data_IF_503935673906
#
_entry.id   IF_503935673906
#
_cell.length_a   1.000
_cell.length_b   1.000
_cell.length_c   1.000
_cell.angle_alpha   90.00
_cell.angle_beta   90.00
_cell.angle_gamma   90.00
#
_symmetry.space_group_name_H-M   'P 1'
#
loop_
_entity.id
_entity.type
_entity.pdbx_description
1 polymer ?
#
# COMPACT_ATOMS: atom_id res chain seq x y z
N UNK A 1 19.96 -82.80 5.74
CA UNK A 1 21.22 -82.02 5.40
C UNK A 1 20.94 -80.53 5.29
N UNK A 2 21.74 -80.50 6.33
CA UNK A 2 23.10 -79.16 6.34
C UNK A 2 22.84 -77.82 5.09
N UNK A 3 22.84 -76.66 5.55
CA UNK A 3 23.89 -76.10 6.65
C UNK A 3 23.71 -74.45 6.41
N UNK A 4 23.93 -73.35 7.68
CA UNK A 4 23.97 -72.21 7.54
C UNK A 4 25.02 -71.91 6.45
N UNK A 5 24.83 -70.84 5.81
CA UNK A 5 26.15 -70.05 5.34
C UNK A 5 25.65 -68.51 5.75
N UNK A 6 26.60 -68.05 6.45
CA UNK A 6 27.02 -66.42 7.32
C UNK A 6 27.38 -65.98 6.27
N UNK A 7 27.58 -64.55 5.74
CA UNK A 7 28.81 -64.17 5.59
C UNK A 7 27.99 -62.18 5.74
N UNK A 8 29.43 -62.20 6.69
CA UNK A 8 29.57 -60.48 7.24
C UNK A 8 30.22 -59.85 5.57
N UNK A 9 30.04 -58.62 5.72
CA UNK A 9 30.32 -57.74 5.23
C UNK A 9 29.94 -56.49 4.37
N UNK A 10 29.65 -55.30 4.71
CA UNK A 10 30.98 -54.23 5.48
C UNK A 10 30.20 -52.73 5.41
N UNK A 11 30.07 -52.19 6.62
CA UNK A 11 30.39 -50.99 6.58
C UNK A 11 29.74 -49.85 5.32
N UNK A 12 28.34 -49.11 5.41
CA UNK A 12 28.08 -47.81 4.45
C UNK A 12 27.85 -47.16 5.72
N UNK A 13 28.54 -45.99 6.08
CA UNK A 13 27.89 -44.50 5.97
C UNK A 13 26.68 -44.14 6.56
N UNK A 14 26.20 -43.93 7.40
CA UNK A 14 24.61 -43.48 7.90
C UNK A 14 24.55 -42.09 8.65
N UNK A 15 25.08 -41.16 8.07
CA UNK A 15 24.43 -39.75 8.45
C UNK A 15 24.17 -39.31 9.82
N UNK A 16 24.87 -38.88 10.91
CA UNK A 16 24.96 -37.89 11.85
C UNK A 16 24.46 -36.47 11.82
N UNK A 17 23.53 -36.28 12.12
CA UNK A 17 22.75 -35.71 12.19
C UNK A 17 23.22 -34.64 13.06
N UNK A 18 23.55 -33.12 12.45
CA UNK A 18 23.42 -31.78 12.58
C UNK A 18 22.41 -30.91 12.55
N UNK A 19 21.27 -31.64 13.33
CA UNK A 19 20.38 -29.94 13.12
C UNK A 19 20.60 -29.26 14.59
N UNK A 20 21.09 -28.14 13.93
CA UNK A 20 21.52 -26.44 14.46
C UNK A 20 21.52 -25.76 13.94
N UNK A 21 20.37 -24.80 13.92
CA UNK A 21 20.50 -23.41 13.05
C UNK A 21 19.19 -23.14 11.77
N UNK A 22 18.09 -24.04 12.17
CA UNK A 22 16.94 -23.30 11.45
C UNK A 22 16.70 -22.12 12.06
N UNK A 23 17.69 -21.01 11.70
CA UNK A 23 16.50 -20.12 12.26
C UNK A 23 15.49 -19.56 11.55
N UNK A 24 14.19 -19.86 12.37
CA UNK A 24 13.16 -19.30 11.51
C UNK A 24 12.98 -17.98 11.25
N UNK A 25 13.41 -17.67 10.01
CA UNK A 25 13.26 -16.54 9.27
C UNK A 25 11.39 -16.73 9.67
N UNK A 26 10.81 -15.35 10.56
CA UNK A 26 9.39 -15.51 10.30
C UNK A 26 9.13 -14.76 9.59
N UNK A 27 8.22 -15.38 8.72
CA UNK A 27 7.97 -14.70 7.02
C UNK A 27 6.58 -14.10 7.69
N UNK A 28 6.95 -12.48 8.58
CA UNK A 28 6.10 -11.84 8.93
C UNK A 28 4.92 -11.16 7.74
N UNK A 29 3.63 -11.94 8.26
CA UNK A 29 2.32 -12.15 7.60
C UNK A 29 2.36 -10.59 6.90
N UNK A 30 2.05 -10.18 5.43
CA UNK A 30 2.33 -9.25 4.93
C UNK A 30 0.78 -8.34 5.36
N UNK A 31 1.51 -6.99 5.46
CA UNK A 31 0.14 -6.30 6.04
C UNK A 31 -1.27 -6.20 5.28
N UNK A 32 -2.10 -6.77 6.24
CA UNK A 32 -3.41 -6.31 5.32
C UNK A 32 -4.52 -5.89 6.39
N UNK A 33 -5.72 -5.62 5.83
CA UNK A 33 -6.65 -5.28 6.55
C UNK A 33 -8.36 -5.93 6.29
N UNK A 34 -9.07 -5.85 7.20
CA UNK A 34 -10.78 -5.87 6.72
C UNK A 34 -11.10 -4.83 5.20
N UNK A 35 -12.28 -5.39 4.92
CA UNK A 35 -12.79 -4.45 3.53
C UNK A 35 -13.41 -2.99 4.40
N UNK A 36 -13.56 -3.14 5.59
CA UNK A 36 -14.08 -1.90 6.52
C UNK A 36 -13.22 -0.80 6.65
N UNK A 37 -11.97 -1.66 7.18
CA UNK A 37 -10.66 -0.94 6.98
C UNK A 37 -10.14 -0.50 6.24
N UNK A 38 -9.96 -1.31 5.16
CA UNK A 38 -9.36 -0.61 3.90
C UNK A 38 -10.07 0.15 3.26
N UNK A 39 -11.60 0.49 3.11
CA UNK A 39 -12.48 1.39 2.58
C UNK A 39 -12.03 2.80 3.74
N UNK A 40 -11.98 2.68 4.98
CA UNK A 40 -11.39 4.01 5.61
C UNK A 40 -10.18 4.55 5.82
N UNK A 41 -9.26 3.32 5.61
CA UNK A 41 -7.98 3.72 5.44
C UNK A 41 -7.71 4.63 4.16
N UNK A 42 -8.63 4.10 3.02
CA UNK A 42 -8.32 4.49 1.53
C UNK A 42 -9.12 6.07 1.33
N UNK A 43 -10.31 5.96 2.12
CA UNK A 43 -10.73 7.58 2.35
C UNK A 43 -10.03 8.35 3.08
N UNK A 44 -9.36 8.37 3.70
CA UNK A 44 -8.16 9.43 4.50
C UNK A 44 -7.44 9.04 3.63
N UNK A 45 -6.60 8.45 3.15
CA UNK A 45 -5.64 8.85 2.27
C UNK A 45 -5.69 9.33 1.68
N UNK A 46 -7.01 9.05 0.82
CA UNK A 46 -7.76 10.18 -0.64
C UNK A 46 -7.37 11.44 -0.05
N UNK A 47 -8.23 11.72 1.18
CA UNK A 47 -8.41 13.41 1.75
C UNK A 47 -7.25 13.99 2.16
N UNK A 48 -6.42 12.95 2.47
CA UNK A 48 -5.34 13.80 3.72
C UNK A 48 -3.60 13.97 3.18
N UNK A 49 -3.60 11.98 1.76
CA UNK A 49 -2.06 11.83 1.74
C UNK A 49 -1.72 12.19 0.30
N UNK A 50 -2.93 11.49 -0.63
CA UNK A 50 -2.56 11.39 -2.36
C UNK A 50 -2.44 12.94 -2.70
N UNK A 51 -2.47 13.80 -2.13
CA UNK A 51 -1.92 15.38 -2.58
C UNK A 51 -0.80 15.46 -3.07
N UNK A 52 0.01 15.15 -1.49
CA UNK A 52 1.60 15.46 -1.51
C UNK A 52 2.03 13.92 -2.12
N UNK A 53 1.65 12.91 -2.14
CA UNK A 53 2.32 11.53 -2.28
C UNK A 53 1.91 10.65 -3.25
N UNK A 54 0.82 11.53 -4.06
CA UNK A 54 -0.01 10.88 -5.29
C UNK A 54 -0.75 9.98 -5.38
N UNK A 55 -1.63 9.30 -5.83
CA UNK A 55 -2.65 8.28 -5.80
C UNK A 55 -1.91 7.02 -6.09
N UNK A 56 -1.54 7.24 -6.55
CA UNK A 56 -0.39 5.38 -6.94
C UNK A 56 1.12 5.62 -5.90
N UNK A 57 0.70 6.51 -5.02
CA UNK A 57 1.81 6.66 -3.80
C UNK A 57 3.20 6.44 -4.42
N UNK A 58 3.74 7.12 -5.89
CA UNK A 58 4.71 7.58 -6.30
C UNK A 58 5.97 8.90 -5.59
N UNK A 59 5.21 9.36 -5.18
CA UNK A 59 5.29 11.19 -4.63
C UNK A 59 5.05 11.97 -5.79
N UNK A 60 5.00 12.97 -5.58
CA UNK A 60 4.68 14.28 -5.71
C UNK A 60 5.55 15.46 -5.07
N UNK A 61 5.00 16.07 -4.02
CA UNK A 61 5.71 16.69 -3.38
C UNK A 61 6.26 16.12 -2.35
N UNK A 62 5.57 15.01 -1.52
CA UNK A 62 6.09 14.10 -0.67
C UNK A 62 6.82 13.08 -0.90
N UNK A 63 7.36 12.39 -0.40
CA UNK A 63 8.35 11.03 -0.58
C UNK A 63 7.33 10.13 -1.37
N UNK A 64 8.21 9.20 -1.82
CA UNK A 64 7.63 7.96 -2.49
C UNK A 64 6.58 6.98 -1.49
N UNK A 65 5.71 6.10 -1.28
CA UNK A 65 5.20 5.24 -0.49
C UNK A 65 4.98 4.27 -1.41
N UNK A 66 5.65 3.79 -2.13
CA UNK A 66 5.48 2.17 -2.62
C UNK A 66 5.55 0.89 -1.75
N UNK A 67 5.17 0.39 -1.21
CA UNK A 67 5.36 -0.97 -0.35
C UNK A 67 6.67 -1.10 -0.38
N UNK A 68 7.15 -1.53 -0.86
CA UNK A 68 9.14 -1.71 -0.58
C UNK A 68 9.42 -0.48 0.06
N UNK A 69 9.32 0.65 0.01
CA UNK A 69 10.29 1.42 1.03
C UNK A 69 9.45 1.63 2.52
N UNK A 70 7.73 1.35 2.05
CA UNK A 70 7.39 1.57 3.43
C UNK A 70 7.58 0.03 4.52
N UNK A 71 7.25 -1.15 3.55
CA UNK A 71 7.74 -2.37 4.33
C UNK A 71 8.91 -2.14 4.96
N UNK A 72 10.03 -1.50 4.71
CA UNK A 72 11.33 -1.55 4.85
C UNK A 72 11.11 -0.33 6.35
N UNK A 73 10.61 0.67 6.23
CA UNK A 73 10.30 1.70 7.59
C UNK A 73 9.68 0.60 8.45
N UNK A 74 8.65 -0.09 7.77
CA UNK A 74 7.78 -0.93 9.25
C UNK A 74 6.75 -0.06 9.81
N UNK A 75 5.94 -1.01 10.74
CA UNK A 75 4.34 0.11 11.29
C UNK A 75 4.49 0.85 12.16
N UNK A 76 5.90 0.42 12.84
CA UNK A 76 5.92 1.58 14.61
C UNK A 76 5.99 2.88 14.01
N UNK A 77 7.06 2.74 12.92
CA UNK A 77 8.16 3.87 12.39
C UNK A 77 7.12 4.85 11.45
N UNK A 78 6.21 4.75 10.50
CA UNK A 78 5.19 4.93 9.78
C UNK A 78 4.10 5.42 11.02
N UNK A 79 3.74 4.51 12.15
CA UNK A 79 2.36 5.81 12.61
C UNK A 79 3.43 6.67 13.48
N UNK A 80 4.55 6.86 14.30
CA UNK A 80 5.36 7.89 14.85
C UNK A 80 5.65 9.16 13.88
N UNK A 81 6.14 8.36 11.99
CA UNK A 81 6.12 9.69 11.39
C UNK A 81 4.56 10.01 10.68
N UNK A 82 3.52 9.45 11.16
CA UNK A 82 2.27 10.23 10.75
C UNK A 82 1.78 10.66 11.59
N UNK A 83 2.23 10.41 13.23
CA UNK A 83 1.54 11.23 14.43
C UNK A 83 2.37 12.50 14.34
N UNK A 84 3.86 12.54 14.03
CA UNK A 84 4.25 13.64 14.44
C UNK A 84 4.68 14.39 13.32
N UNK A 85 4.62 13.78 12.10
CA UNK A 85 5.37 14.61 10.74
C UNK A 85 6.56 14.43 11.22
N UNK A 86 7.31 15.67 9.99
CA UNK A 86 8.54 15.96 9.40
C UNK A 86 9.20 17.09 9.54
N UNK A 87 10.12 17.19 9.82
CA UNK A 87 10.97 18.49 9.44
C UNK A 87 10.92 18.55 7.91
N UNK A 88 10.61 17.81 6.90
CA UNK A 88 10.72 18.41 5.70
C UNK A 88 8.98 18.07 5.17
N UNK A 89 8.69 18.95 5.69
CA UNK A 89 7.42 19.17 5.28
C UNK A 89 5.94 18.36 5.36
N UNK A 90 6.22 17.42 5.64
CA UNK A 90 4.92 16.59 6.28
C UNK A 90 4.44 17.13 7.59
N UNK A 91 3.08 17.32 7.56
CA UNK A 91 2.22 17.50 8.89
C UNK A 91 2.43 16.11 9.76
N UNK A 92 1.57 16.72 11.15
CA UNK A 92 1.62 16.05 12.27
C UNK A 92 -0.10 15.21 11.73
N UNK A 93 -0.56 14.65 12.07
CA UNK A 93 -2.03 14.15 12.17
C UNK A 93 -2.82 13.60 13.39
N UNK A 94 -1.59 13.62 14.98
CA UNK A 94 -2.16 13.32 16.24
C UNK A 94 -3.27 14.41 16.43
N UNK A 95 -3.67 15.76 15.82
CA UNK A 95 -4.71 16.19 16.41
C UNK A 95 -5.97 16.21 15.40
N UNK A 96 -5.98 15.33 14.36
CA UNK A 96 -6.49 14.80 13.43
C UNK A 96 -7.43 13.77 13.23
N UNK A 97 -5.92 12.44 13.54
CA UNK A 97 -7.03 11.30 13.61
C UNK A 97 -6.54 10.60 14.66
N UNK A 98 -7.54 9.50 14.78
CA UNK A 98 -6.97 8.45 16.09
C UNK A 98 -5.97 7.62 16.03
N UNK A 99 -5.42 7.15 17.15
CA UNK A 99 -4.33 6.65 17.19
C UNK A 99 -4.92 5.00 16.18
N UNK A 100 -5.66 4.95 15.93
CA UNK A 100 -6.37 3.77 15.58
C UNK A 100 -6.28 4.20 13.84
N UNK A 101 -6.59 5.39 13.56
CA UNK A 101 -6.52 5.60 12.50
C UNK A 101 -5.57 5.99 11.71
N UNK A 102 -4.59 6.36 12.20
CA UNK A 102 -3.21 6.26 11.83
C UNK A 102 -2.54 5.15 12.06
N UNK A 103 -3.10 3.90 12.48
CA UNK A 103 -2.47 2.24 12.56
C UNK A 103 -2.94 1.91 11.36
N UNK A 104 -4.02 2.27 10.71
CA UNK A 104 -4.93 2.14 10.11
C UNK A 104 -4.25 2.67 8.15
N UNK A 105 -3.92 3.46 8.35
CA UNK A 105 -3.42 4.64 7.28
C UNK A 105 -2.29 3.80 7.10
N UNK A 106 -1.62 4.01 8.21
CA UNK A 106 0.19 3.21 8.24
C UNK A 106 0.35 1.75 7.62
N UNK A 107 -0.90 1.09 7.87
CA UNK A 107 -0.71 -0.54 7.45
C UNK A 107 -1.28 -0.37 5.83
N UNK A 108 -2.68 0.55 5.50
CA UNK A 108 -2.62 0.60 4.10
C UNK A 108 -1.41 1.23 3.34
N UNK A 109 -0.74 1.65 3.89
CA UNK A 109 0.29 2.32 2.74
C UNK A 109 0.84 1.56 2.41
N UNK A 110 1.36 0.12 3.43
CA UNK A 110 2.24 -0.62 3.29
C UNK A 110 1.44 -1.80 1.90
N UNK A 111 0.30 -1.98 1.90
CA UNK A 111 -0.25 -2.85 0.98
C UNK A 111 -0.32 -2.19 -0.91
N UNK A 112 -0.20 -2.93 -1.80
CA UNK A 112 0.03 -2.24 -2.85
C UNK A 112 -1.70 -1.75 -3.20
N UNK A 113 -0.80 -0.48 -3.58
CA UNK A 113 -1.96 0.44 -3.88
C UNK A 113 -3.13 0.08 -5.00
N UNK A 114 -4.73 0.73 -5.06
CA UNK A 114 -5.27 0.70 -5.87
C UNK A 114 -5.39 1.34 -6.81
N UNK A 115 -5.59 0.91 -8.02
CA UNK A 115 -5.33 2.01 -9.12
C UNK A 115 -7.12 2.62 -9.20
N UNK A 116 -6.96 3.82 -9.72
CA UNK A 116 -8.32 4.19 -9.68
C UNK A 116 -8.68 3.94 -11.29
N UNK A 117 -9.92 4.09 -11.54
CA UNK A 117 -10.90 3.88 -12.73
C UNK A 117 -10.23 5.23 -13.39
N UNK A 118 -10.20 4.73 -15.07
CA UNK A 118 -9.58 5.91 -16.05
C UNK A 118 -10.77 6.60 -16.76
N UNK A 119 -10.64 7.45 -16.71
CA UNK A 119 -11.64 8.43 -17.06
C UNK A 119 -11.78 8.48 -18.98
N UNK A 120 -12.46 7.79 -19.48
CA UNK A 120 -12.91 6.94 -21.02
C UNK A 120 -13.13 8.50 -21.78
N UNK A 121 -12.98 8.34 -23.14
CA UNK A 121 -13.30 9.37 -23.70
C UNK A 121 -15.29 8.94 -23.99
N UNK A 122 -15.29 7.78 -23.74
CA UNK A 122 -16.74 7.74 -23.75
C UNK A 122 -17.71 7.83 -22.65
N UNK A 123 -16.79 7.91 -21.35
CA UNK A 123 -17.41 8.53 -20.24
C UNK A 123 -17.78 10.07 -20.22
N UNK A 124 -16.79 11.17 -20.81
CA UNK A 124 -16.69 12.29 -21.36
C UNK A 124 -18.14 12.34 -22.11
N UNK A 125 -17.85 11.56 -23.04
CA UNK A 125 -19.13 11.92 -24.41
C UNK A 125 -20.36 12.15 -23.65
N UNK A 126 -20.56 10.91 -22.47
CA UNK A 126 -22.11 10.66 -22.13
C UNK A 126 -22.81 11.60 -21.22
N UNK A 127 -20.94 12.35 -20.67
CA UNK A 127 -21.67 13.41 -19.27
C UNK A 127 -21.65 14.73 -19.95
N UNK A 128 -21.05 15.40 -20.73
CA UNK A 128 -20.99 15.95 -21.77
C UNK A 128 -22.37 16.52 -22.10
N UNK A 129 -23.06 17.74 -21.34
CA UNK A 129 -23.61 18.64 -21.94
C UNK A 129 -23.79 20.12 -22.28
N UNK A 130 -24.65 20.25 -23.42
CA UNK A 130 -24.60 21.31 -24.41
C UNK A 130 -25.95 21.94 -23.70
N UNK A 131 -25.33 23.13 -22.97
CA UNK A 131 -26.67 23.78 -22.36
C UNK A 131 -27.02 25.02 -23.34
N UNK A 132 -26.29 25.87 -23.74
CA UNK A 132 -26.45 26.86 -24.66
C UNK A 132 -25.64 26.40 -26.38
N UNK A 133 -26.38 26.22 -27.14
CA UNK A 133 -25.29 26.43 -28.74
C UNK A 133 -24.36 27.30 -28.80
N UNK A 134 -23.62 26.93 -29.60
CA UNK A 134 -22.81 28.20 -29.73
C UNK A 134 -23.22 29.27 -30.82
N UNK A 135 -24.55 28.94 -31.46
CA UNK A 135 -25.37 29.86 -32.49
C UNK A 135 -26.18 30.77 -31.66
N UNK A 136 -26.27 29.85 -30.13
CA UNK A 136 -27.29 31.23 -29.10
C UNK A 136 -26.36 32.04 -28.54
N UNK A 137 -25.04 32.12 -28.84
CA UNK A 137 -23.95 33.13 -28.00
C UNK A 137 -24.45 34.50 -28.05
N UNK A 138 -24.53 35.33 -26.64
CA UNK A 138 -24.67 36.08 -27.04
C UNK A 138 -22.99 36.84 -28.30
N UNK A 139 -23.47 37.64 -29.37
CA UNK A 139 -21.99 38.23 -30.13
C UNK A 139 -21.35 39.38 -29.57
N UNK A 140 -21.73 40.15 -28.14
CA UNK A 140 -21.49 41.36 -27.56
C UNK A 140 -21.37 41.48 -25.64
N UNK A 141 -20.97 41.80 -25.06
CA UNK A 141 -20.92 41.97 -23.48
C UNK A 141 -22.50 41.86 -23.06
N UNK A 142 -23.38 41.23 -22.52
CA UNK A 142 -25.02 41.30 -21.92
C UNK A 142 -25.05 41.91 -20.80
N UNK A 143 -23.90 42.47 -19.87
CA UNK A 143 -23.77 42.73 -18.63
C UNK A 143 -22.82 43.87 -18.46
N UNK A 144 -22.89 44.75 -17.41
CA UNK A 144 -22.20 46.22 -17.31
C UNK A 144 -20.93 45.12 -16.27
N UNK A 145 -19.87 46.20 -15.87
CA UNK A 145 -18.94 45.76 -14.51
C UNK A 145 -19.50 46.26 -13.43
#
# INVERSE_FOLDING_TARGET
MKMKKLSLTALSIAVGVAMGGMSSVTNAAAPSLSDADFEKAKTLYFQRCAGCHGVLRKGATGKNLEPKATLELGQERLEKIITYGTEGGMNNFDDIFSKEEISLVSTYIQMEPPVPPEMSLQMMKDRTKVHIKPEDYPSKPMHGR
#
